data_IF_354268362586
#
_entry.id   IF_354268362586
#
_cell.length_a   1.000
_cell.length_b   1.000
_cell.length_c   1.000
_cell.angle_alpha   90.00
_cell.angle_beta   90.00
_cell.angle_gamma   90.00
#
_symmetry.space_group_name_H-M   'P 1'
#
loop_
_entity.id
_entity.type
_entity.pdbx_description
1 polymer ?
#
# COMPACT_ATOMS: atom_id res chain seq x y z
N UNK A 1 -19.39 -14.69 24.74
CA UNK A 1 -18.44 -16.02 24.82
C UNK A 1 -16.73 -15.63 26.07
N UNK A 2 -16.77 -16.87 26.68
CA UNK A 2 -16.03 -16.27 28.03
C UNK A 2 -14.50 -17.27 26.74
N UNK A 3 -13.38 -16.93 26.94
CA UNK A 3 -11.99 -16.97 26.70
C UNK A 3 -11.46 -18.25 26.15
N UNK A 4 -12.52 -19.17 26.66
CA UNK A 4 -12.26 -20.64 25.89
C UNK A 4 -13.72 -21.29 26.51
N UNK A 5 -14.14 -21.72 25.11
CA UNK A 5 -15.63 -22.73 25.24
C UNK A 5 -15.29 -23.89 24.70
N UNK A 6 -15.56 -24.88 25.03
CA UNK A 6 -15.04 -26.61 24.67
C UNK A 6 -17.39 -26.79 24.56
N UNK A 7 -17.62 -27.37 23.47
CA UNK A 7 -18.54 -28.52 23.00
C UNK A 7 -18.50 -29.51 23.07
N UNK A 8 -18.73 -30.39 23.74
CA UNK A 8 -19.02 -31.90 23.73
C UNK A 8 -20.40 -32.28 23.48
N UNK A 9 -20.34 -33.59 22.67
CA UNK A 9 -21.65 -34.43 21.84
C UNK A 9 -22.26 -33.50 20.81
N UNK A 10 -21.34 -32.75 20.21
CA UNK A 10 -22.38 -31.68 19.57
C UNK A 10 -22.76 -32.82 17.86
N UNK A 11 -23.61 -32.63 17.18
CA UNK A 11 -24.19 -32.97 16.21
C UNK A 11 -23.37 -32.42 14.81
N UNK A 12 -23.11 -32.94 13.85
CA UNK A 12 -22.99 -32.22 13.06
C UNK A 12 -23.82 -30.87 12.44
N UNK A 13 -25.12 -30.86 12.49
CA UNK A 13 -25.91 -29.26 12.72
C UNK A 13 -25.71 -28.48 13.35
N UNK A 14 -25.29 -28.87 14.93
CA UNK A 14 -24.42 -27.87 15.77
C UNK A 14 -23.35 -27.42 15.77
N UNK A 15 -22.77 -28.31 14.99
CA UNK A 15 -21.10 -27.68 14.80
C UNK A 15 -21.47 -26.40 13.76
N UNK A 16 -22.33 -26.72 12.44
CA UNK A 16 -22.84 -25.53 11.69
C UNK A 16 -23.40 -24.54 12.03
N UNK A 17 -24.13 -24.32 13.03
CA UNK A 17 -24.53 -23.65 13.57
C UNK A 17 -23.73 -22.74 14.65
N UNK A 18 -23.18 -23.64 15.41
CA UNK A 18 -21.81 -22.56 16.05
C UNK A 18 -21.15 -21.71 15.32
N UNK A 19 -20.72 -22.04 14.02
CA UNK A 19 -20.04 -21.64 13.49
C UNK A 19 -20.46 -20.52 13.08
N UNK A 20 -21.60 -20.59 12.34
CA UNK A 20 -22.76 -19.19 11.52
C UNK A 20 -23.12 -18.34 12.65
N UNK A 21 -22.77 -18.69 14.17
CA UNK A 21 -23.37 -18.02 15.16
C UNK A 21 -21.93 -17.05 15.54
N UNK A 22 -20.57 -17.37 15.38
CA UNK A 22 -19.38 -16.99 15.63
C UNK A 22 -19.41 -16.24 14.96
N UNK A 23 -19.37 -16.38 13.33
CA UNK A 23 -19.44 -15.37 12.18
C UNK A 23 -19.77 -14.20 12.06
N UNK A 24 -21.07 -14.21 13.00
CA UNK A 24 -21.90 -12.65 13.02
C UNK A 24 -20.77 -12.01 14.17
N UNK A 25 -19.82 -12.04 14.56
CA UNK A 25 -18.88 -10.98 15.16
C UNK A 25 -17.32 -10.90 15.15
N UNK A 26 -17.19 -12.70 14.22
CA UNK A 26 -15.77 -12.88 13.83
C UNK A 26 -15.36 -13.52 12.72
N UNK A 27 -14.03 -13.10 12.13
CA UNK A 27 -13.63 -14.34 10.87
C UNK A 27 -13.28 -15.49 11.55
N UNK A 28 -14.29 -16.81 11.29
CA UNK A 28 -13.58 -17.88 11.96
C UNK A 28 -13.04 -19.10 10.65
N UNK A 29 -11.82 -19.87 11.22
CA UNK A 29 -11.32 -20.43 10.51
C UNK A 29 -11.60 -22.33 11.43
N UNK A 30 -12.04 -23.01 10.59
CA UNK A 30 -12.64 -24.29 11.06
C UNK A 30 -12.15 -25.54 10.50
N UNK A 31 -10.83 -26.37 11.74
CA UNK A 31 -10.11 -27.50 11.20
C UNK A 31 -10.90 -28.78 11.29
N UNK A 32 -11.22 -29.55 10.55
CA UNK A 32 -11.65 -30.48 10.60
C UNK A 32 -11.03 -31.86 9.81
N UNK A 33 -12.08 -33.14 10.09
CA UNK A 33 -11.07 -34.31 9.25
C UNK A 33 -12.45 -35.48 8.71
N UNK A 34 -13.56 -35.08 9.44
CA UNK A 34 -14.41 -36.06 8.77
C UNK A 34 -15.97 -35.63 8.36
N UNK A 35 -16.53 -36.49 7.54
CA UNK A 35 -17.60 -36.20 6.79
C UNK A 35 -18.75 -35.39 7.36
N UNK A 36 -18.35 -35.72 8.78
CA UNK A 36 -19.33 -35.09 9.95
C UNK A 36 -19.14 -33.40 10.29
N UNK A 37 -17.94 -32.87 9.43
CA UNK A 37 -16.98 -31.67 9.43
C UNK A 37 -17.68 -30.64 7.97
N UNK A 38 -18.29 -31.63 7.40
CA UNK A 38 -18.47 -30.86 6.02
C UNK A 38 -19.47 -29.66 6.08
N UNK A 39 -20.70 -29.62 6.96
CA UNK A 39 -21.25 -28.72 6.80
C UNK A 39 -20.51 -26.93 7.94
N UNK A 40 -20.07 -27.62 8.07
CA UNK A 40 -19.14 -26.87 9.41
C UNK A 40 -17.62 -26.19 8.51
N UNK A 41 -17.43 -27.05 8.01
CA UNK A 41 -16.35 -26.32 6.67
C UNK A 41 -16.77 -25.74 6.15
N UNK A 42 -17.55 -25.99 5.30
CA UNK A 42 -18.44 -25.06 4.22
C UNK A 42 -19.23 -24.10 4.96
N UNK A 43 -19.05 -23.92 5.88
CA UNK A 43 -19.56 -22.38 6.61
C UNK A 43 -18.75 -21.47 7.06
N UNK A 44 -17.44 -21.88 7.22
CA UNK A 44 -15.88 -21.26 8.01
C UNK A 44 -15.85 -20.63 6.79
N UNK A 45 -15.12 -19.17 7.24
CA UNK A 45 -14.70 -18.07 6.62
C UNK A 45 -13.20 -18.84 5.98
N UNK A 46 -12.21 -19.73 6.44
CA UNK A 46 -11.54 -20.48 6.46
C UNK A 46 -11.49 -22.32 6.43
N UNK A 47 -11.58 -22.76 5.72
CA UNK A 47 -11.55 -24.48 5.93
C UNK A 47 -10.41 -24.75 5.48
N UNK A 48 -10.18 -25.85 7.34
CA UNK A 48 -8.75 -26.21 7.16
C UNK A 48 -8.95 -27.51 7.03
N UNK A 49 -8.60 -28.86 6.44
CA UNK A 49 -8.06 -30.04 6.87
C UNK A 49 -6.78 -30.60 6.73
N UNK A 50 -6.22 -31.70 7.64
CA UNK A 50 -4.93 -32.52 7.72
C UNK A 50 -4.86 -33.47 6.13
N UNK A 51 -4.12 -33.60 6.03
CA UNK A 51 -3.65 -34.81 5.20
C UNK A 51 -3.61 -36.38 5.79
N UNK A 52 -4.95 -36.67 5.32
CA UNK A 52 -5.81 -38.18 5.67
C UNK A 52 -7.08 -37.36 6.14
N UNK A 53 -7.48 -36.99 5.76
CA UNK A 53 -8.99 -36.54 6.21
C UNK A 53 -9.76 -36.79 4.96
N UNK A 54 -10.96 -37.29 4.85
CA UNK A 54 -11.92 -37.77 4.23
C UNK A 54 -12.17 -36.93 3.12
N UNK A 55 -12.41 -37.52 1.77
CA UNK A 55 -12.56 -36.79 0.55
C UNK A 55 -13.56 -35.67 0.46
N UNK A 56 -14.61 -36.06 0.88
CA UNK A 56 -15.85 -35.60 0.80
C UNK A 56 -14.99 -33.99 2.10
N UNK A 57 -14.62 -33.79 3.07
CA UNK A 57 -13.69 -32.78 3.96
C UNK A 57 -12.54 -32.16 3.20
N UNK A 58 -11.72 -32.95 2.13
CA UNK A 58 -10.88 -32.38 1.14
C UNK A 58 -11.53 -31.41 0.30
N UNK A 59 -12.29 -31.82 -0.56
CA UNK A 59 -13.17 -31.31 -1.51
C UNK A 59 -13.91 -30.03 -0.95
N UNK A 60 -14.18 -29.62 0.68
CA UNK A 60 -14.66 -28.82 0.93
C UNK A 60 -13.32 -27.87 1.43
N UNK A 61 -12.40 -28.22 1.93
CA UNK A 61 -11.47 -27.53 2.42
C UNK A 61 -10.77 -25.92 1.55
N UNK A 62 -10.29 -25.14 1.83
CA UNK A 62 -9.57 -24.04 1.25
C UNK A 62 -8.25 -24.26 1.70
N UNK A 63 -7.72 -25.08 3.04
CA UNK A 63 -6.47 -24.87 2.96
C UNK A 63 -6.40 -26.77 3.38
N UNK A 64 -5.24 -28.16 2.58
CA UNK A 64 -4.53 -28.63 3.18
C UNK A 64 -3.43 -28.87 4.14
N UNK A 65 -3.21 -29.34 5.32
CA UNK A 65 -2.24 -29.38 5.93
C UNK A 65 -1.44 -30.57 5.88
N UNK A 66 -0.47 -30.51 4.62
CA UNK A 66 0.54 -31.83 4.54
C UNK A 66 1.27 -31.95 5.23
N UNK A 67 1.93 -31.26 6.73
CA UNK A 67 1.94 -30.90 7.97
C UNK A 67 1.32 -31.68 8.97
N UNK A 68 1.40 -32.57 10.14
CA UNK A 68 0.43 -32.66 11.15
C UNK A 68 0.99 -31.49 12.56
N UNK A 69 1.79 -30.74 12.13
CA UNK A 69 2.21 -29.91 13.45
C UNK A 69 1.12 -28.64 12.92
N UNK A 70 0.79 -28.41 14.10
CA UNK A 70 -0.80 -26.93 13.94
C UNK A 70 0.23 -26.08 13.79
N UNK A 71 1.59 -25.86 14.45
CA UNK A 71 2.58 -24.98 14.32
C UNK A 71 2.45 -24.25 12.62
N UNK A 72 1.88 -24.64 11.86
CA UNK A 72 1.71 -24.53 10.16
C UNK A 72 1.30 -23.37 10.71
N UNK A 73 -0.44 -23.80 10.90
CA UNK A 73 -1.34 -22.99 11.53
C UNK A 73 -0.67 -21.78 11.72
N UNK A 74 -0.22 -21.51 13.17
CA UNK A 74 0.60 -20.43 13.56
C UNK A 74 1.34 -19.79 12.45
N UNK A 75 2.18 -20.30 11.74
CA UNK A 75 3.12 -19.79 10.71
C UNK A 75 2.50 -19.09 10.05
N UNK A 76 1.11 -19.77 8.69
CA UNK A 76 0.01 -19.04 7.85
C UNK A 76 -0.52 -18.05 8.86
N UNK A 77 -0.89 -17.87 10.21
CA UNK A 77 -1.67 -16.84 10.38
C UNK A 77 -0.59 -15.74 10.80
N UNK A 78 0.71 -15.60 10.93
CA UNK A 78 1.46 -14.65 11.03
C UNK A 78 1.89 -14.21 9.20
N UNK A 79 2.27 -15.10 8.56
CA UNK A 79 2.26 -14.58 7.06
C UNK A 79 0.99 -14.11 6.67
N UNK A 80 0.20 -14.43 6.87
CA UNK A 80 -1.28 -13.47 6.44
C UNK A 80 -1.22 -12.47 6.87
N UNK A 81 -1.32 -12.20 7.96
CA UNK A 81 -1.02 -11.07 8.68
C UNK A 81 0.34 -9.92 8.09
N UNK A 82 1.20 -10.26 7.57
CA UNK A 82 2.34 -9.67 6.92
C UNK A 82 2.06 -9.20 5.76
N UNK A 83 1.18 -9.86 5.11
CA UNK A 83 0.86 -9.65 3.73
C UNK A 83 -0.07 -9.18 3.75
N UNK A 84 -0.91 -8.58 4.68
CA UNK A 84 -2.18 -8.11 5.10
C UNK A 84 -1.60 -6.87 4.94
N UNK A 85 -0.85 -6.63 5.81
CA UNK A 85 0.04 -5.46 6.44
C UNK A 85 1.14 -4.62 5.12
N UNK A 86 1.48 -5.87 4.37
CA UNK A 86 2.28 -4.99 2.98
C UNK A 86 0.84 -4.91 2.02
N UNK A 87 -0.45 -5.20 1.49
CA UNK A 87 -0.93 -4.88 1.14
C UNK A 87 -1.72 -3.71 1.40
N UNK A 88 -2.18 -3.63 2.76
CA UNK A 88 -2.61 -2.17 3.14
C UNK A 88 -1.49 -0.93 2.60
N UNK A 89 -0.14 -0.93 2.82
CA UNK A 89 0.97 -0.24 2.89
C UNK A 89 0.75 0.20 1.47
N UNK A 90 0.99 -0.74 0.36
CA UNK A 90 0.75 -0.36 -1.12
C UNK A 90 -0.19 -0.04 -1.35
N UNK A 91 -1.77 -0.07 -1.32
CA UNK A 91 -2.91 0.61 -1.64
C UNK A 91 -2.97 2.46 -0.77
N UNK A 92 -2.32 2.44 0.13
CA UNK A 92 -2.15 3.61 0.64
C UNK A 92 -1.07 4.34 -0.31
N UNK A 93 -0.51 3.92 -1.14
CA UNK A 93 1.11 4.83 -1.70
C UNK A 93 0.67 4.93 -3.07
N UNK A 94 -0.44 3.75 -3.54
CA UNK A 94 -1.10 3.89 -5.10
C UNK A 94 -2.06 4.85 -4.93
N UNK A 95 -3.09 4.96 -3.84
CA UNK A 95 -3.85 5.94 -3.67
C UNK A 95 -3.32 7.01 -3.80
N UNK A 96 -2.07 7.66 -2.87
CA UNK A 96 -2.04 8.85 -2.43
C UNK A 96 -1.19 9.49 -3.51
N UNK A 97 -0.37 8.46 -4.33
CA UNK A 97 0.22 9.27 -5.62
C UNK A 97 -0.70 9.45 -6.30
N UNK A 98 -1.93 8.58 -6.57
CA UNK A 98 -2.46 8.78 -8.10
C UNK A 98 -3.62 9.61 -7.76
N UNK A 99 -4.01 10.19 -6.52
CA UNK A 99 -4.50 11.25 -6.09
C UNK A 99 -3.65 12.51 -6.12
N UNK A 100 -2.34 12.65 -6.02
CA UNK A 100 -1.71 14.01 -6.16
C UNK A 100 -1.43 14.26 -7.49
N UNK A 101 -1.07 12.92 -8.70
CA UNK A 101 -0.88 13.14 -9.98
C UNK A 101 -2.45 13.70 -10.10
N UNK A 102 -3.87 13.19 -10.38
CA UNK A 102 -4.52 13.83 -10.28
C UNK A 102 -5.42 14.70 -10.91
N UNK A 103 -4.91 15.23 -9.40
CA UNK A 103 -5.29 16.91 -8.69
C UNK A 103 -3.99 17.66 -9.49
N UNK A 104 -2.77 17.72 -9.58
CA UNK A 104 -2.00 18.50 -10.30
C UNK A 104 -2.24 18.39 -11.76
N UNK A 105 -2.87 17.79 -12.69
CA UNK A 105 -2.96 16.91 -13.90
C UNK A 105 -4.61 18.07 -14.11
N UNK A 106 -5.32 18.13 -13.41
CA UNK A 106 -6.54 18.25 -13.29
C UNK A 106 -6.82 20.00 -13.34
N UNK A 107 -5.73 20.36 -12.27
CA UNK A 107 -5.83 21.78 -11.95
C UNK A 107 -4.98 22.52 -12.75
N UNK A 108 -3.66 22.02 -13.03
CA UNK A 108 -2.60 22.95 -13.75
C UNK A 108 -3.38 23.04 -15.11
N UNK A 109 -4.24 22.10 -16.01
CA UNK A 109 -4.85 22.30 -17.14
C UNK A 109 -5.82 23.52 -17.25
N UNK A 110 -6.17 24.01 -16.51
CA UNK A 110 -7.16 25.08 -16.06
C UNK A 110 -6.46 26.36 -16.32
N UNK A 111 -5.09 26.12 -16.02
CA UNK A 111 -4.05 27.48 -16.16
C UNK A 111 -3.00 27.10 -17.32
N UNK A 112 -2.72 26.53 -18.09
CA UNK A 112 -2.32 26.22 -19.40
C UNK A 112 -2.68 25.96 -20.48
N UNK A 113 -2.48 26.57 -21.87
CA UNK A 113 -2.94 25.99 -23.10
C UNK A 113 -2.36 24.95 -23.38
N UNK A 114 -1.77 24.04 -23.03
CA UNK A 114 -1.01 22.70 -23.42
C UNK A 114 -1.07 21.85 -22.21
N UNK A 115 -0.49 20.32 -22.45
CA UNK A 115 -0.85 19.57 -21.87
C UNK A 115 0.52 19.29 -20.95
N UNK A 116 0.19 19.37 -19.16
CA UNK A 116 0.81 19.75 -18.55
C UNK A 116 2.11 18.33 -18.85
N UNK A 117 1.63 17.23 -19.00
CA UNK A 117 2.31 15.98 -18.93
C UNK A 117 1.87 15.12 -20.64
N UNK A 118 2.46 14.56 -21.26
CA UNK A 118 1.74 13.77 -22.30
C UNK A 118 1.69 12.33 -21.93
N UNK A 119 0.46 11.78 -22.27
CA UNK A 119 -0.15 10.61 -21.98
C UNK A 119 1.27 9.34 -22.08
N UNK A 120 1.99 9.58 -23.30
CA UNK A 120 2.80 8.24 -22.88
C UNK A 120 3.90 8.53 -22.10
N UNK A 121 3.96 9.77 -21.12
CA UNK A 121 5.03 9.92 -20.08
C UNK A 121 4.35 9.66 -18.67
N UNK A 122 2.92 10.09 -18.86
CA UNK A 122 1.95 9.22 -17.66
C UNK A 122 2.03 8.33 -17.62
N UNK A 123 1.88 7.11 -18.38
CA UNK A 123 2.28 5.51 -18.79
C UNK A 123 3.55 5.28 -17.69
N UNK A 124 4.54 5.78 -18.86
CA UNK A 124 5.58 5.83 -18.19
C UNK A 124 6.18 6.32 -16.85
N UNK A 125 5.39 7.02 -16.08
CA UNK A 125 5.73 7.40 -14.85
C UNK A 125 4.68 6.36 -13.52
N UNK A 126 3.62 6.01 -14.17
CA UNK A 126 2.98 4.29 -14.01
C UNK A 126 3.90 3.33 -13.45
N UNK A 127 4.36 3.11 -14.58
CA UNK A 127 5.15 2.19 -15.45
C UNK A 127 6.52 1.74 -14.65
N UNK A 128 7.29 3.34 -14.05
CA UNK A 128 8.94 3.08 -13.47
C UNK A 128 8.10 2.85 -11.96
N UNK A 129 7.25 3.76 -11.25
CA UNK A 129 6.39 4.04 -9.96
C UNK A 129 6.33 2.60 -9.47
N UNK A 130 4.94 1.36 -9.83
CA UNK A 130 4.81 0.20 -9.89
C UNK A 130 5.54 -0.74 -9.76
N UNK A 131 6.82 -0.38 -10.46
CA UNK A 131 8.28 -1.66 -10.69
C UNK A 131 8.49 -1.68 -9.01
N UNK A 132 8.67 -0.95 -8.28
CA UNK A 132 9.59 -1.16 -6.65
C UNK A 132 8.53 -1.27 -6.13
N UNK A 133 7.04 -0.94 -6.44
CA UNK A 133 5.63 -1.61 -5.56
C UNK A 133 5.98 -2.68 -5.28
N UNK A 134 5.80 -3.12 -6.10
CA UNK A 134 5.50 -5.09 -6.05
C UNK A 134 6.60 -5.83 -5.16
N UNK A 135 7.42 -4.60 -4.68
CA UNK A 135 8.19 -5.42 -3.87
C UNK A 135 8.06 -4.81 -2.05
N UNK A 136 7.11 -3.95 -1.91
CA UNK A 136 6.12 -4.08 -1.13
C UNK A 136 5.76 -4.83 -0.31
N UNK A 137 5.08 -5.69 -1.31
CA UNK A 137 4.15 -6.85 -1.22
C UNK A 137 5.17 -7.62 -0.26
N UNK A 138 6.62 -8.22 -0.51
CA UNK A 138 7.35 -8.88 0.58
C UNK A 138 8.46 -7.94 1.35
N UNK A 139 8.20 -6.98 1.73
CA UNK A 139 8.36 -6.35 2.44
C UNK A 139 8.56 -6.59 4.01
N UNK A 140 9.44 -6.24 4.76
CA UNK A 140 9.23 -6.48 6.22
C UNK A 140 8.29 -5.63 6.99
N UNK A 141 7.55 -5.92 8.41
CA UNK A 141 6.46 -5.27 8.72
C UNK A 141 7.26 -5.18 10.11
N UNK A 142 6.95 -4.39 10.74
CA UNK A 142 6.81 -3.85 12.13
C UNK A 142 6.61 -5.15 13.30
N UNK A 143 6.83 -5.54 13.86
CA UNK A 143 6.25 -6.52 15.40
C UNK A 143 5.06 -5.91 15.94
N UNK A 144 5.20 -4.59 16.04
CA UNK A 144 3.36 -4.30 16.71
C UNK A 144 2.40 -4.55 15.90
N UNK A 145 3.00 -4.27 14.95
CA UNK A 145 1.99 -4.37 13.43
C UNK A 145 1.34 -5.74 13.52
N UNK A 146 1.58 -6.65 13.54
CA UNK A 146 1.38 -8.26 13.40
C UNK A 146 1.00 -8.85 15.08
N UNK A 147 1.04 -7.80 15.87
CA UNK A 147 0.48 -8.59 17.01
C UNK A 147 -1.39 -8.47 17.05
N UNK A 148 -1.61 -8.05 15.98
CA UNK A 148 -3.15 -7.76 16.24
C UNK A 148 -3.86 -7.90 14.93
N UNK A 149 -4.69 -8.52 14.28
CA UNK A 149 -5.41 -8.42 13.17
C UNK A 149 -5.96 -6.74 12.74
N UNK A 150 -5.65 -6.19 11.97
CA UNK A 150 -5.71 -5.46 11.11
C UNK A 150 -6.89 -5.27 10.31
N UNK A 151 -7.78 -4.15 10.35
CA UNK A 151 -9.30 -4.06 9.27
C UNK A 151 -8.57 -3.12 8.22
N UNK A 152 -9.48 -3.51 7.00
CA UNK A 152 -9.30 -2.41 6.08
C UNK A 152 -10.32 -1.19 6.26
N UNK A 153 -9.68 -0.11 7.17
CA UNK A 153 -10.46 1.40 7.28
C UNK A 153 -10.16 2.14 5.76
N UNK A 154 -11.07 2.11 4.55
CA UNK A 154 -11.41 2.80 3.49
C UNK A 154 -11.07 4.18 4.00
N UNK A 155 -11.84 4.33 4.62
CA UNK A 155 -12.01 6.20 4.98
C UNK A 155 -10.72 6.89 5.39
N UNK A 156 -10.27 6.11 6.69
CA UNK A 156 -8.75 6.24 6.82
C UNK A 156 -7.90 6.52 6.01
N UNK A 157 -7.79 5.26 4.46
CA UNK A 157 -6.71 5.14 3.65
C UNK A 157 -7.51 6.04 2.86
N UNK A 158 -8.55 6.79 2.46
CA UNK A 158 -9.36 7.49 1.73
C UNK A 158 -8.60 9.47 1.99
N UNK A 159 -9.01 9.35 3.19
CA UNK A 159 -8.04 10.80 4.31
C UNK A 159 -6.99 10.83 4.32
N UNK A 160 -6.48 9.92 4.34
CA UNK A 160 -4.59 10.04 4.78
C UNK A 160 -4.11 9.85 2.85
N UNK A 161 -4.80 9.46 2.34
CA UNK A 161 -4.36 9.20 0.56
C UNK A 161 -4.86 10.85 0.14
N UNK A 162 -5.37 11.50 0.42
CA UNK A 162 -6.07 13.04 0.23
C UNK A 162 -4.95 13.87 0.79
N UNK A 163 -4.76 13.76 2.10
CA UNK A 163 -3.61 14.57 2.44
C UNK A 163 -2.28 14.49 1.95
N UNK A 164 -2.12 13.35 1.89
CA UNK A 164 -0.75 13.17 0.81
C UNK A 164 -0.58 13.72 -0.57
N UNK A 165 -2.12 13.57 -0.99
CA UNK A 165 -1.93 14.17 -2.21
C UNK A 165 -1.98 15.59 -2.09
N UNK A 166 -2.80 16.17 -1.54
CA UNK A 166 -2.39 17.67 -1.48
C UNK A 166 -1.10 18.22 -1.49
N UNK A 167 -0.58 17.71 -0.47
CA UNK A 167 0.64 17.81 -0.32
C UNK A 167 1.82 17.32 -1.30
N UNK A 168 1.73 16.75 -2.07
CA UNK A 168 2.48 15.38 -3.35
C UNK A 168 1.82 17.21 -4.71
N UNK A 169 0.64 17.67 -4.45
CA UNK A 169 0.13 18.58 -6.07
C UNK A 169 0.88 20.06 -5.14
N UNK A 170 0.60 20.56 -4.08
CA UNK A 170 1.78 21.40 -4.08
C UNK A 170 2.81 21.35 -4.37
N UNK A 171 3.73 20.36 -4.26
CA UNK A 171 5.17 20.17 -5.14
C UNK A 171 5.40 20.11 -6.17
N UNK A 172 4.21 19.73 -7.05
CA UNK A 172 4.31 19.67 -8.38
C UNK A 172 3.68 20.96 -9.04
N UNK A 173 3.00 21.68 -8.66
CA UNK A 173 2.53 23.20 -8.23
C UNK A 173 4.35 24.47 -8.51
N UNK A 174 5.00 23.43 -7.73
CA UNK A 174 6.45 24.03 -7.85
C UNK A 174 6.98 24.23 -9.30
N UNK A 175 7.63 22.77 -9.61
CA UNK A 175 7.62 22.54 -11.02
C UNK A 175 6.95 23.42 -11.97
N UNK A 176 5.26 23.54 -12.20
CA UNK A 176 5.11 24.51 -12.88
C UNK A 176 5.30 26.19 -12.77
N UNK A 177 5.14 26.49 -11.51
CA UNK A 177 5.85 27.54 -11.68
C UNK A 177 7.68 27.94 -11.78
N UNK A 178 8.64 26.99 -11.68
CA UNK A 178 9.90 26.96 -12.48
C UNK A 178 9.82 27.43 -13.76
N UNK A 179 9.07 26.23 -14.26
CA UNK A 179 9.62 25.46 -14.97
C UNK A 179 8.37 25.96 -16.61
N UNK A 180 7.47 26.69 -16.13
CA UNK A 180 6.34 26.73 -17.42
C UNK A 180 6.68 28.24 -18.14
N UNK A 181 7.41 28.97 -17.95
CA UNK A 181 7.93 30.51 -18.95
C UNK A 181 8.87 29.88 -19.57
N UNK A 182 9.62 28.64 -19.67
CA UNK A 182 10.61 28.13 -20.30
C UNK A 182 10.31 27.79 -21.30
N UNK A 183 9.54 26.28 -21.79
CA UNK A 183 9.07 25.31 -22.89
C UNK A 183 7.96 24.48 -22.41
N UNK A 184 7.23 24.06 -23.20
CA UNK A 184 6.14 23.18 -22.56
C UNK A 184 6.94 21.49 -22.59
N UNK A 185 8.01 21.43 -23.55
CA UNK A 185 8.53 19.82 -22.89
C UNK A 185 9.71 20.09 -22.29
N UNK A 186 10.37 21.72 -21.52
CA UNK A 186 10.68 21.62 -20.16
C UNK A 186 10.19 21.16 -18.96
N UNK A 187 8.94 21.61 -19.22
CA UNK A 187 8.10 21.33 -18.02
C UNK A 187 8.26 20.35 -17.84
N UNK A 188 7.32 19.66 -18.98
CA UNK A 188 7.04 18.18 -19.30
C UNK A 188 8.18 16.62 -18.82
N UNK A 189 9.36 17.52 -19.26
CA UNK A 189 10.60 16.32 -18.81
C UNK A 189 10.78 16.81 -17.07
N UNK A 190 11.01 17.54 -16.76
CA UNK A 190 11.50 18.36 -15.23
C UNK A 190 10.76 17.39 -14.58
N UNK A 191 9.33 17.65 -14.77
CA UNK A 191 8.39 17.10 -14.24
C UNK A 191 7.82 16.05 -14.05
N UNK A 192 8.32 14.83 -15.01
CA UNK A 192 8.43 13.58 -15.27
C UNK A 192 9.88 13.13 -14.41
N UNK A 193 10.85 13.67 -14.36
CA UNK A 193 11.86 13.10 -13.48
C UNK A 193 11.17 13.43 -11.87
N UNK A 194 10.76 14.46 -11.54
CA UNK A 194 10.45 14.89 -9.92
C UNK A 194 9.25 14.40 -10.06
N UNK A 195 8.29 13.91 -10.40
CA UNK A 195 7.84 12.84 -10.01
C UNK A 195 7.91 11.83 -9.86
N UNK A 196 8.72 10.86 -10.49
CA UNK A 196 9.02 9.43 -9.98
C UNK A 196 10.08 9.55 -9.23
N UNK A 197 10.94 10.46 -8.90
CA UNK A 197 11.72 10.76 -7.52
C UNK A 197 11.23 11.62 -6.52
N UNK A 198 9.92 11.97 -6.20
CA UNK A 198 9.17 12.09 -5.47
C UNK A 198 8.18 10.96 -4.87
N UNK A 199 7.71 10.25 -6.16
CA UNK A 199 7.06 9.00 -5.60
C UNK A 199 7.94 7.68 -5.12
N UNK A 200 9.11 7.51 -5.90
CA UNK A 200 10.24 6.97 -5.07
C UNK A 200 10.28 7.03 -3.85
N UNK A 201 10.50 8.78 -3.10
CA UNK A 201 10.84 9.05 -1.80
C UNK A 201 9.38 8.56 -0.75
N UNK A 202 8.65 8.99 -1.82
CA UNK A 202 7.43 8.83 -1.02
C UNK A 202 7.25 7.42 -0.95
N UNK A 203 7.35 6.21 -1.49
CA UNK A 203 7.38 4.75 -1.45
C UNK A 203 8.07 4.75 0.12
N UNK A 204 9.21 4.94 0.43
CA UNK A 204 9.89 4.94 1.26
C UNK A 204 10.12 5.92 2.74
N UNK A 205 8.99 6.43 2.40
CA UNK A 205 8.26 7.25 3.63
C UNK A 205 7.15 6.64 4.42
N UNK A 206 6.40 6.21 3.14
CA UNK A 206 5.02 5.40 3.68
C UNK A 206 5.23 4.12 4.36
N UNK A 207 6.24 3.51 3.95
CA UNK A 207 6.48 2.31 4.33
C UNK A 207 6.50 1.71 5.85
N UNK A 208 6.28 2.66 6.79
CA UNK A 208 6.75 2.99 8.21
C UNK A 208 5.68 4.23 8.70
N UNK A 209 4.73 4.17 9.99
CA UNK A 209 3.85 4.82 10.32
C UNK A 209 5.15 5.75 11.46
N UNK A 210 6.43 5.25 11.40
CA UNK A 210 7.33 6.19 12.62
C UNK A 210 8.12 6.68 11.35
N UNK A 211 8.97 7.41 11.81
CA UNK A 211 10.31 8.52 11.08
C UNK A 211 11.39 7.43 10.68
N UNK A 212 11.72 7.44 9.34
CA UNK A 212 12.91 6.53 8.64
C UNK A 212 13.44 6.45 9.27
N UNK A 213 14.09 6.41 10.51
CA UNK A 213 15.46 6.37 11.38
C UNK A 213 14.85 5.32 12.17
N UNK A 214 13.43 5.48 12.40
CA UNK A 214 12.82 4.31 13.51
C UNK A 214 12.31 3.48 12.69
N UNK A 215 12.11 3.08 11.86
CA UNK A 215 11.53 2.52 10.85
C UNK A 215 12.36 1.24 10.45
N UNK A 216 11.49 0.04 10.51
CA UNK A 216 12.34 -1.34 9.74
C UNK A 216 13.02 -1.08 8.73
N UNK A 217 14.05 -1.19 8.14
CA UNK A 217 14.81 -1.04 7.11
C UNK A 217 14.65 -1.79 6.19
N UNK A 218 14.86 -1.24 4.81
CA UNK A 218 13.98 -1.39 3.71
C UNK A 218 14.50 -2.99 3.61
N UNK A 219 13.28 -3.87 2.42
CA UNK A 219 14.11 -4.94 1.66
C UNK A 219 15.30 -4.81 0.83
N UNK A 220 15.73 -5.77 0.65
CA UNK A 220 16.84 -5.29 -0.71
C UNK A 220 16.19 -5.37 -1.84
N UNK A 221 15.24 -6.27 -2.33
CA UNK A 221 14.91 -5.88 -3.35
C UNK A 221 14.26 -4.54 -3.67
N UNK A 222 13.43 -4.41 -2.68
CA UNK A 222 12.73 -2.59 -2.66
C UNK A 222 13.77 -1.78 -3.29
N UNK A 223 14.96 -1.99 -2.36
CA UNK A 223 16.01 -0.98 -3.11
C UNK A 223 16.46 -1.07 -4.11
N UNK A 224 16.98 -2.51 -4.64
CA UNK A 224 17.53 -2.63 -5.86
C UNK A 224 16.82 -2.20 -6.80
N UNK A 225 15.06 -2.72 -7.08
CA UNK A 225 14.55 -2.28 -8.00
C UNK A 225 14.30 -0.44 -8.03
N UNK A 226 14.17 0.02 -6.69
CA UNK A 226 13.94 1.88 -6.62
C UNK A 226 15.71 2.06 -7.22
N UNK A 227 16.52 1.54 -7.03
CA UNK A 227 17.61 2.48 -7.58
C UNK A 227 18.08 2.07 -9.20
N UNK A 228 17.37 0.74 -9.59
CA UNK A 228 17.37 0.70 -11.16
C UNK A 228 16.25 2.04 -11.98
N UNK A 229 15.34 1.88 -11.25
CA UNK A 229 14.25 2.52 -11.37
C UNK A 229 14.56 4.67 -11.41
N UNK A 230 15.29 4.72 -10.05
CA UNK A 230 16.55 6.36 -9.99
C UNK A 230 17.17 6.02 -10.99
N UNK A 231 18.02 5.41 -11.51
CA UNK A 231 19.07 5.49 -12.56
C UNK A 231 18.64 6.06 -13.79
N UNK A 232 17.53 4.80 -14.24
CA UNK A 232 16.64 4.94 -15.13
C UNK A 232 16.08 6.31 -15.72
N UNK A 233 15.40 6.86 -14.48
CA UNK A 233 14.80 7.90 -14.71
C UNK A 233 15.48 9.00 -15.34
N UNK A 234 16.98 9.03 -14.23
CA UNK A 234 17.96 10.09 -14.42
C UNK A 234 18.46 10.21 -15.69
N UNK A 235 18.62 8.87 -16.64
CA UNK A 235 19.33 8.75 -17.40
C UNK A 235 18.47 8.65 -19.05
N UNK A 236 17.33 8.56 -18.78
CA UNK A 236 16.40 8.51 -20.01
C UNK A 236 16.55 9.81 -21.07
N UNK A 237 16.04 10.83 -20.34
CA UNK A 237 16.04 11.73 -21.12
C UNK A 237 17.27 12.67 -22.20
N UNK A 238 18.55 11.68 -21.51
CA UNK A 238 19.59 12.05 -22.46
C UNK A 238 19.85 11.25 -23.22
N UNK A 239 18.46 10.25 -23.10
CA UNK A 239 18.92 8.82 -24.59
C UNK A 239 18.56 9.64 -25.42
N UNK A 240 18.75 9.12 -26.81
CA UNK A 240 17.97 9.21 -28.59
C UNK A 240 16.58 8.47 -28.30
N UNK A 241 16.40 7.37 -27.41
CA UNK A 241 15.34 6.66 -26.95
C UNK A 241 14.59 7.66 -26.67
N UNK A 242 14.40 7.86 -25.36
CA UNK A 242 13.79 9.11 -24.68
C UNK A 242 13.37 10.22 -25.50
N UNK A 243 14.62 10.96 -26.09
CA UNK A 243 13.65 12.04 -26.86
C UNK A 243 13.03 11.63 -28.04
N UNK A 244 13.05 10.65 -28.83
CA UNK A 244 12.65 10.40 -29.80
C UNK A 244 11.50 9.79 -29.55
N UNK A 245 11.07 8.86 -28.62
CA UNK A 245 9.30 7.90 -28.25
C UNK A 245 9.02 8.74 -27.14
N UNK A 246 9.69 9.38 -26.03
CA UNK A 246 8.37 10.19 -25.18
C UNK A 246 8.61 11.74 -25.19
N UNK A 247 9.45 12.29 -25.67
CA UNK A 247 9.58 13.50 -26.76
C UNK A 247 10.57 14.72 -25.33
N UNK A 248 11.26 13.83 -24.72
CA UNK A 248 12.08 14.42 -23.60
C UNK A 248 12.78 15.14 -24.44
N UNK A 249 13.17 16.53 -23.36
CA UNK A 249 14.14 17.56 -23.92
C UNK A 249 15.23 17.14 -22.63
N UNK A 250 16.26 17.40 -22.87
CA UNK A 250 17.72 16.76 -22.00
C UNK A 250 17.25 18.32 -21.21
N UNK A 251 17.39 17.56 -19.42
CA UNK A 251 17.51 18.73 -18.34
C UNK A 251 18.87 19.87 -18.67
N UNK A 252 18.59 20.97 -18.00
CA UNK A 252 20.00 21.68 -18.12
C UNK A 252 20.18 20.91 -16.64
N UNK A 253 21.70 21.22 -16.30
CA UNK A 253 22.47 20.89 -14.95
C UNK A 253 21.52 22.19 -13.89
N UNK A 254 21.39 22.90 -14.49
CA UNK A 254 20.34 24.21 -13.14
C UNK A 254 19.41 23.72 -12.74
N UNK A 255 18.31 22.52 -13.75
CA UNK A 255 17.23 22.00 -14.16
C UNK A 255 17.57 21.24 -12.95
N UNK A 256 18.20 20.09 -13.00
CA UNK A 256 18.53 19.61 -12.28
C UNK A 256 18.53 19.55 -10.89
N UNK A 257 19.47 20.44 -10.20
CA UNK A 257 19.47 21.14 -9.18
C UNK A 257 18.21 20.98 -8.92
N UNK A 258 17.64 21.90 -9.58
CA UNK A 258 16.22 22.54 -8.67
C UNK A 258 15.33 21.00 -8.07
N UNK A 259 15.16 20.01 -9.50
CA UNK A 259 14.65 18.85 -9.11
C UNK A 259 14.88 18.48 -7.88
N UNK A 260 15.76 18.27 -8.04
CA UNK A 260 16.65 17.40 -6.19
C UNK A 260 16.12 18.08 -5.62
N UNK A 261 16.35 20.01 -5.48
CA UNK A 261 16.03 20.41 -4.35
C UNK A 261 14.50 20.33 -3.81
N UNK A 262 13.77 20.06 -5.02
CA UNK A 262 12.35 20.14 -4.96
C UNK A 262 12.14 18.63 -4.50
N UNK A 263 12.78 17.33 -4.50
CA UNK A 263 12.51 16.32 -4.16
C UNK A 263 12.57 16.13 -2.98
N UNK A 264 14.18 17.07 -2.61
CA UNK A 264 14.56 17.08 -0.83
C UNK A 264 13.18 17.55 -0.19
N UNK A 265 13.29 18.69 -0.13
CA UNK A 265 11.65 19.37 0.19
C UNK A 265 10.37 18.82 0.57
N UNK A 266 10.27 18.42 -0.93
CA UNK A 266 9.18 16.92 -0.59
C UNK A 266 9.22 16.02 0.48
N UNK A 267 10.16 15.18 0.22
CA UNK A 267 10.39 14.31 1.53
C UNK A 267 10.35 14.75 2.95
N UNK A 268 11.44 15.71 3.23
CA UNK A 268 11.03 16.27 4.43
C UNK A 268 9.87 17.36 5.02
N UNK A 269 8.68 17.78 4.10
CA UNK A 269 7.09 18.08 4.24
C UNK A 269 6.39 16.37 4.24
N UNK A 270 7.08 15.59 3.68
CA UNK A 270 6.04 14.48 3.49
C UNK A 270 5.92 13.64 4.86
N UNK A 271 7.61 13.80 5.38
CA UNK A 271 7.95 13.01 6.24
C UNK A 271 6.90 13.75 7.66
N UNK A 272 7.42 14.95 7.67
CA UNK A 272 6.52 16.18 9.07
C UNK A 272 5.12 15.99 8.73
N UNK A 273 4.23 15.76 7.51
CA UNK A 273 2.70 16.42 7.65
C UNK A 273 2.60 14.27 7.53
N UNK A 274 2.83 13.64 7.41
CA UNK A 274 2.92 11.79 8.24
C UNK A 274 2.91 12.01 9.76
N UNK A 275 4.10 12.41 10.02
CA UNK A 275 4.05 12.29 11.69
C UNK A 275 3.39 12.87 12.31
N UNK A 276 2.96 14.27 12.00
CA UNK A 276 1.43 15.43 12.65
C UNK A 276 0.05 14.18 12.50
N UNK A 277 0.04 13.42 11.05
CA UNK A 277 -1.41 12.91 10.82
C UNK A 277 -1.25 11.94 11.95
N UNK A 278 -0.29 10.70 12.17
CA UNK A 278 -0.23 9.94 12.95
C UNK A 278 0.03 10.29 14.37
N UNK A 279 0.53 11.43 14.69
CA UNK A 279 0.23 12.16 16.03
C UNK A 279 -0.85 12.57 16.68
N UNK A 280 -1.93 13.45 15.73
CA UNK A 280 -3.82 13.60 15.71
C UNK A 280 -4.25 12.38 15.83
N UNK A 281 -4.17 11.81 15.11
CA UNK A 281 -4.58 9.95 14.93
C UNK A 281 -4.45 9.47 15.98
N UNK A 282 -3.43 9.43 16.66
CA UNK A 282 -3.33 8.62 18.49
C UNK A 282 -3.93 9.52 19.42
N UNK A 283 -3.64 11.12 19.32
CA UNK A 283 -4.60 12.18 20.76
C UNK A 283 -6.35 11.68 20.44
N UNK A 284 -6.30 11.86 18.92
CA UNK A 284 -8.03 11.52 18.65
C UNK A 284 -8.63 10.51 19.58
N UNK A 285 -7.63 9.15 18.93
CA UNK A 285 -7.90 7.82 19.98
C UNK A 285 -7.70 7.63 21.70
N UNK A 286 -6.71 8.62 22.06
CA UNK A 286 -6.96 8.50 22.71
C UNK A 286 -7.76 9.05 23.91
N UNK A 287 -8.27 10.42 23.38
CA UNK A 287 -9.21 10.99 24.15
C UNK A 287 -10.70 10.33 23.95
N UNK A 288 -11.24 9.18 23.62
CA UNK A 288 -12.11 8.66 23.93
C UNK A 288 -13.14 8.91 23.05
N UNK A 289 -12.79 9.58 21.86
CA UNK A 289 -13.97 9.91 20.32
C UNK A 289 -13.13 8.55 19.97
N UNK A 290 -13.95 7.42 20.45
CA UNK A 290 -13.63 6.17 19.46
C UNK A 290 -13.76 6.95 18.04
N UNK A 291 -12.91 5.97 16.90
CA UNK A 291 -12.65 6.76 15.77
C UNK A 291 -14.03 6.31 14.97
N UNK A 292 -14.49 5.38 15.54
CA UNK A 292 -16.11 4.97 14.78
C UNK A 292 -16.95 6.40 14.79
N UNK A 293 -16.53 7.49 15.99
CA UNK A 293 -17.30 8.24 16.14
C UNK A 293 -17.55 9.56 15.27
N UNK A 294 -16.55 9.58 15.08
CA UNK A 294 -15.77 10.56 13.89
C UNK A 294 -16.14 9.59 12.49
N UNK A 295 -15.85 8.44 12.39
CA UNK A 295 -16.02 7.81 11.06
C UNK A 295 -17.72 7.37 10.59
N UNK A 296 -18.36 7.46 11.53
CA UNK A 296 -20.02 6.84 11.30
C UNK A 296 -20.92 8.16 10.82
N UNK A 297 -19.74 9.10 10.74
CA UNK A 297 -21.12 10.56 10.29
C UNK A 297 -20.59 11.10 9.28
#
# INVERSE_FOLDING_TARGET
MEKFSVFARVSPEQKHNIVQLLQKTHEVGFLGEGINDAPALKAANVALVVEGASDIARETADIVLLNKSLQVIIDGITEGREIFSNTAKYIKATLASNFGNFYTVALSSLFIPFLPLLPLQILLINLLTDFPMIAVATDKVDKDDLRRPKNYNVKEIAIFATVMGIVSSLFDFLFFLFFYKVSPGVLQTNWFIGSVLTELLFLFSIRSRFFILRAVPPSFTLIFLSGIVFIITLILPFTYFGQTIFSFIAPRTQDMYIILGITISYFIVTELVKNMYYALMNKIVKHGITSDAIINR
#
